data_IF_224910212487
#
_entry.id   IF_224910212487
#
_cell.length_a   1.000
_cell.length_b   1.000
_cell.length_c   1.000
_cell.angle_alpha   90.00
_cell.angle_beta   90.00
_cell.angle_gamma   90.00
#
_symmetry.space_group_name_H-M   'P 1'
#
loop_
_entity.id
_entity.type
_entity.pdbx_description
1 polymer ?
#
# COMPACT_ATOMS: atom_id res chain seq x y z
N UNK A 1 -14.94 -5.62 -28.60
CA UNK A 1 -14.15 -5.42 -27.80
C UNK A 1 -13.00 -6.39 -27.49
N UNK A 2 -11.98 -6.26 -27.09
CA UNK A 2 -11.19 -6.97 -26.12
C UNK A 2 -11.41 -7.41 -24.84
N UNK A 3 -12.02 -6.52 -24.04
CA UNK A 3 -12.51 -6.16 -22.90
C UNK A 3 -14.14 -7.11 -22.63
N UNK A 4 -13.09 -7.98 -21.47
CA UNK A 4 -14.46 -8.81 -20.89
C UNK A 4 -15.46 -8.01 -20.44
N UNK A 5 -16.99 -8.61 -21.15
CA UNK A 5 -17.90 -7.55 -20.79
C UNK A 5 -17.94 -7.52 -18.99
N UNK A 6 -18.57 -6.49 -18.74
CA UNK A 6 -19.91 -6.39 -17.35
C UNK A 6 -20.14 -7.87 -17.15
N UNK A 7 -19.39 -8.31 -15.69
CA UNK A 7 -20.28 -9.53 -14.74
C UNK A 7 -20.08 -10.75 -15.37
N UNK A 8 -19.18 -10.82 -16.55
CA UNK A 8 -18.28 -12.19 -16.63
C UNK A 8 -17.30 -12.45 -15.28
N UNK A 9 -17.45 -14.04 -15.84
CA UNK A 9 -16.74 -14.79 -14.49
C UNK A 9 -15.23 -14.04 -14.74
N UNK A 10 -14.38 -14.31 -13.54
CA UNK A 10 -12.68 -14.06 -13.67
C UNK A 10 -12.21 -15.34 -13.02
N UNK A 11 -11.98 -16.34 -14.22
CA UNK A 11 -12.10 -17.66 -13.30
C UNK A 11 -10.38 -17.64 -12.74
N UNK A 12 -9.20 -16.48 -12.65
CA UNK A 12 -8.00 -17.12 -11.50
C UNK A 12 -8.20 -15.85 -10.77
N UNK A 13 -8.98 -15.34 -10.58
CA UNK A 13 -8.88 -14.17 -9.32
C UNK A 13 -10.30 -13.90 -8.79
N UNK A 14 -11.04 -14.85 -9.34
CA UNK A 14 -12.63 -14.53 -8.71
C UNK A 14 -13.30 -13.40 -8.93
N UNK A 15 -14.62 -13.58 -8.49
CA UNK A 15 -15.34 -12.85 -9.13
C UNK A 15 -15.60 -11.97 -10.17
N UNK A 16 -16.35 -11.01 -10.62
CA UNK A 16 -16.87 -10.47 -11.72
C UNK A 16 -15.91 -9.20 -12.60
N UNK A 17 -15.78 -9.39 -13.53
CA UNK A 17 -15.27 -8.14 -14.79
C UNK A 17 -15.84 -6.82 -14.64
N UNK A 18 -15.32 -5.78 -14.19
CA UNK A 18 -16.46 -4.46 -14.07
C UNK A 18 -16.43 -3.80 -15.64
N UNK A 19 -16.41 -4.63 -16.81
CA UNK A 19 -16.24 -4.55 -18.16
C UNK A 19 -15.67 -3.36 -18.66
N UNK A 20 -15.88 -3.00 -19.78
CA UNK A 20 -14.81 -1.86 -20.83
C UNK A 20 -15.08 -0.24 -20.21
N UNK A 21 -16.08 0.16 -19.49
CA UNK A 21 -16.18 1.67 -19.15
C UNK A 21 -15.69 1.62 -18.00
N UNK A 22 -14.63 1.68 -16.88
CA UNK A 22 -14.03 2.15 -16.13
C UNK A 22 -12.75 2.40 -16.93
N UNK A 23 -12.42 1.52 -17.89
CA UNK A 23 -11.32 2.03 -18.51
C UNK A 23 -11.49 3.19 -19.67
N UNK A 24 -12.68 2.80 -20.36
CA UNK A 24 -12.75 4.18 -20.73
C UNK A 24 -13.04 5.57 -19.83
N UNK A 25 -13.53 5.47 -19.81
CA UNK A 25 -13.93 7.00 -18.49
C UNK A 25 -12.48 7.29 -18.12
N UNK A 26 -11.22 6.34 -17.61
CA UNK A 26 -10.00 6.30 -17.20
C UNK A 26 -9.45 7.32 -18.75
N UNK A 27 -9.19 6.71 -19.72
CA UNK A 27 -8.90 7.07 -20.81
C UNK A 27 -9.39 8.83 -21.27
N UNK A 28 -10.35 8.63 -21.06
CA UNK A 28 -11.41 10.08 -21.37
C UNK A 28 -10.78 11.56 -20.34
N UNK A 29 -10.51 11.06 -19.35
CA UNK A 29 -9.97 12.08 -18.06
C UNK A 29 -8.56 11.92 -18.59
N UNK A 30 -8.02 10.96 -18.71
CA UNK A 30 -6.34 11.37 -19.27
C UNK A 30 -6.26 11.76 -20.51
N UNK A 31 -7.29 12.06 -21.68
CA UNK A 31 -7.06 12.58 -22.61
C UNK A 31 -7.48 14.16 -22.24
N UNK A 32 -8.11 14.47 -21.47
CA UNK A 32 -8.50 15.93 -21.17
C UNK A 32 -7.57 16.58 -20.66
N UNK A 33 -6.90 15.82 -19.83
CA UNK A 33 -5.74 16.42 -19.32
C UNK A 33 -4.71 16.63 -20.34
N UNK A 34 -4.56 15.59 -20.88
CA UNK A 34 -3.60 16.34 -22.38
C UNK A 34 -3.50 16.79 -23.24
N UNK A 35 -5.09 16.73 -23.69
CA UNK A 35 -5.71 18.03 -24.69
C UNK A 35 -5.88 19.83 -24.09
N UNK A 36 -5.37 19.45 -22.33
CA UNK A 36 -5.38 20.95 -22.36
C UNK A 36 -3.84 21.60 -22.64
N UNK A 37 -3.05 20.54 -22.80
CA UNK A 37 -1.66 21.40 -22.96
C UNK A 37 -1.40 21.57 -24.64
N UNK A 38 0.13 22.43 -24.56
CA UNK A 38 0.08 22.94 -26.21
C UNK A 38 1.44 21.41 -26.44
N UNK A 39 1.54 21.87 -27.45
CA UNK A 39 2.31 20.82 -27.89
C UNK A 39 3.91 20.22 -27.54
N UNK A 40 4.26 21.68 -27.06
CA UNK A 40 5.86 21.67 -26.08
C UNK A 40 5.59 21.41 -24.78
N UNK A 41 4.15 21.67 -24.53
CA UNK A 41 4.24 21.47 -22.87
C UNK A 41 4.72 20.56 -21.98
N UNK A 42 5.48 20.42 -20.91
CA UNK A 42 5.61 19.18 -20.36
C UNK A 42 3.70 19.00 -19.19
N UNK A 43 3.74 18.05 -18.58
CA UNK A 43 3.24 17.37 -17.52
C UNK A 43 3.69 18.10 -16.28
N UNK A 44 2.89 18.87 -15.64
CA UNK A 44 2.96 19.33 -14.14
C UNK A 44 3.26 18.11 -13.22
N UNK A 45 3.68 18.11 -11.86
CA UNK A 45 4.22 16.68 -11.07
C UNK A 45 2.36 16.42 -10.55
N UNK A 46 1.41 17.51 -10.52
CA UNK A 46 0.22 17.28 -10.31
C UNK A 46 -0.75 16.49 -11.47
N UNK A 47 -0.43 16.60 -12.62
CA UNK A 47 -0.71 16.16 -13.65
C UNK A 47 -0.79 14.47 -13.75
N UNK A 48 0.56 14.55 -13.35
CA UNK A 48 1.40 12.82 -13.53
C UNK A 48 0.41 12.76 -12.22
N UNK A 49 0.49 13.33 -10.89
CA UNK A 49 -0.33 12.61 -9.98
C UNK A 49 -1.87 12.09 -10.21
N UNK A 50 -2.80 12.85 -10.96
CA UNK A 50 -3.73 12.66 -11.08
C UNK A 50 -3.94 12.21 -12.16
N UNK A 51 -3.54 11.73 -13.32
CA UNK A 51 -3.44 10.14 -14.38
C UNK A 51 -3.31 9.44 -13.66
N UNK A 52 -1.84 9.15 -12.45
CA UNK A 52 -1.44 8.17 -11.95
C UNK A 52 -3.17 7.84 -10.98
N UNK A 53 -3.87 8.40 -10.38
CA UNK A 53 -4.95 8.59 -9.62
C UNK A 53 -6.32 7.85 -10.02
N UNK A 54 -6.25 8.49 -11.99
CA UNK A 54 -7.48 7.91 -12.50
C UNK A 54 -6.97 6.39 -12.99
N UNK A 55 -6.17 6.05 -13.39
CA UNK A 55 -5.31 4.79 -13.50
C UNK A 55 -6.07 3.72 -12.87
N UNK A 56 -5.43 4.24 -10.84
CA UNK A 56 -5.84 3.39 -9.67
C UNK A 56 -7.47 2.91 -9.66
N UNK A 57 -8.37 4.20 -10.09
CA UNK A 57 -9.97 3.91 -10.07
C UNK A 57 -10.44 3.30 -11.05
N UNK A 58 -9.95 3.19 -12.21
CA UNK A 58 -9.84 2.14 -13.42
C UNK A 58 -9.83 0.70 -12.89
N UNK A 59 -8.68 0.37 -11.85
CA UNK A 59 -7.95 -0.65 -11.67
C UNK A 59 -9.34 -1.03 -10.05
N UNK A 60 -9.46 -0.08 -9.66
CA UNK A 60 -10.44 -0.28 -8.48
C UNK A 60 -12.00 -0.96 -8.79
N UNK A 61 -12.32 -0.66 -9.68
CA UNK A 61 -14.02 -0.46 -10.27
C UNK A 61 -14.48 -1.98 -10.36
N UNK A 62 -13.51 -2.78 -10.16
CA UNK A 62 -13.97 -4.26 -10.26
C UNK A 62 -14.44 -4.83 -9.05
N UNK A 63 -14.07 -4.36 -7.56
CA UNK A 63 -13.70 -4.62 -6.84
C UNK A 63 -12.95 -5.35 -5.44
N UNK A 64 -12.62 -6.49 -6.75
CA UNK A 64 -11.82 -7.73 -6.38
C UNK A 64 -10.09 -7.12 -6.52
N UNK A 65 -9.44 -6.09 -6.93
CA UNK A 65 -8.33 -5.57 -7.02
C UNK A 65 -8.18 -4.52 -6.10
N UNK A 66 -6.95 -4.10 -5.39
CA UNK A 66 -6.85 -3.44 -4.56
C UNK A 66 -5.87 -2.75 -5.19
N UNK A 67 -5.86 -1.64 -5.29
CA UNK A 67 -4.76 -0.59 -5.78
C UNK A 67 -4.70 0.48 -4.43
N UNK A 68 -3.49 0.77 -4.08
CA UNK A 68 -2.56 1.69 -3.35
C UNK A 68 -1.69 2.43 -3.74
N UNK A 69 -1.14 4.12 -3.69
CA UNK A 69 -0.46 4.53 -4.03
C UNK A 69 -0.17 5.30 -3.12
N UNK A 70 1.40 6.01 -3.22
CA UNK A 70 1.73 6.73 -2.69
C UNK A 70 2.14 7.80 -3.47
N UNK A 71 2.19 9.43 -3.40
CA UNK A 71 3.19 9.96 -4.19
C UNK A 71 4.20 10.84 -2.94
N UNK A 72 5.38 10.31 -3.48
CA UNK A 72 6.82 10.73 -3.03
C UNK A 72 6.94 12.12 -3.72
N UNK A 73 7.21 13.36 -3.05
CA UNK A 73 7.30 15.28 -4.23
C UNK A 73 7.80 15.52 -3.34
N UNK A 74 9.18 16.76 -3.51
CA UNK A 74 9.83 17.99 -3.14
C UNK A 74 8.82 18.29 -2.12
N UNK A 75 9.53 18.56 -1.22
CA UNK A 75 8.89 19.64 -0.07
C UNK A 75 8.91 21.53 -0.26
N UNK A 76 9.69 21.17 -1.60
CA UNK A 76 9.60 22.75 -2.30
C UNK A 76 8.04 22.67 -3.20
N UNK A 77 7.28 21.27 -4.08
CA UNK A 77 6.25 21.76 -4.59
C UNK A 77 4.91 22.18 -4.45
N UNK A 78 4.44 23.37 -4.48
CA UNK A 78 3.77 24.01 -4.02
C UNK A 78 2.23 23.44 -4.27
N UNK A 79 2.23 23.00 -5.80
CA UNK A 79 1.03 22.54 -5.89
C UNK A 79 0.52 21.14 -5.54
N UNK A 80 1.70 20.12 -5.43
CA UNK A 80 1.55 19.05 -4.78
C UNK A 80 1.07 18.91 -2.91
N UNK A 81 1.64 19.95 -2.28
CA UNK A 81 1.67 20.27 -0.86
C UNK A 81 -0.09 21.17 -0.72
N UNK A 82 -0.41 21.32 -1.52
CA UNK A 82 -1.74 22.14 -0.97
C UNK A 82 -2.63 21.65 -2.04
N UNK A 83 -2.47 20.28 -3.18
CA UNK A 83 -3.46 19.64 -4.01
C UNK A 83 -4.74 18.49 -3.42
N UNK A 84 -4.82 18.61 -1.74
CA UNK A 84 -5.64 18.12 -1.14
C UNK A 84 -5.96 19.07 0.14
N UNK A 85 -6.10 20.44 -0.25
CA UNK A 85 -6.96 21.14 0.90
C UNK A 85 -8.11 21.60 -0.17
N UNK A 86 -8.75 22.45 0.95
CA UNK A 86 -10.20 22.95 0.86
C UNK A 86 -11.14 21.70 0.65
N UNK A 87 -11.70 22.01 -0.47
CA UNK A 87 -13.17 20.76 -0.64
C UNK A 87 -12.60 20.06 -2.09
N UNK A 88 -11.74 19.37 -1.60
CA UNK A 88 -11.13 18.68 -3.27
C UNK A 88 -11.23 17.34 -3.30
N UNK A 89 -12.09 17.02 -2.56
CA UNK A 89 -13.03 15.64 -2.57
C UNK A 89 -13.95 16.12 -3.44
N UNK A 90 -14.32 17.24 -3.69
CA UNK A 90 -15.50 18.01 -4.70
C UNK A 90 -15.38 17.90 -6.01
N UNK A 91 -13.99 18.65 -6.47
CA UNK A 91 -13.60 18.78 -7.72
C UNK A 91 -12.53 17.62 -7.75
N UNK A 92 -11.95 17.15 -7.15
CA UNK A 92 -10.81 16.48 -7.77
C UNK A 92 -10.80 15.08 -7.17
N UNK A 93 -11.57 14.16 -6.58
CA UNK A 93 -12.41 13.03 -5.85
C UNK A 93 -10.87 11.83 -6.04
N UNK A 94 -10.38 11.90 -7.19
CA UNK A 94 -9.54 10.67 -7.75
C UNK A 94 -8.26 10.51 -7.06
N UNK A 95 -7.67 12.08 -5.94
CA UNK A 95 -6.61 12.40 -4.80
C UNK A 95 -7.08 11.50 -4.31
N UNK A 96 -8.03 10.98 -3.56
CA UNK A 96 -8.25 9.92 -2.77
C UNK A 96 -7.83 9.02 -3.16
N UNK A 97 -6.71 8.48 -3.86
CA UNK A 97 -6.48 6.90 -3.68
C UNK A 97 -4.82 7.14 -3.70
N UNK A 98 -4.42 8.37 -3.38
CA UNK A 98 -3.21 8.44 -3.29
C UNK A 98 -2.89 8.67 -1.39
N UNK A 99 -1.46 8.50 -0.90
CA UNK A 99 -0.87 9.04 0.11
C UNK A 99 -0.38 9.86 0.04
N UNK A 100 -0.04 11.08 0.13
CA UNK A 100 0.45 12.09 -0.56
C UNK A 100 1.59 12.72 0.52
N UNK A 101 2.91 12.59 0.33
CA UNK A 101 3.93 12.87 0.95
C UNK A 101 5.00 13.60 0.83
N UNK A 102 5.37 14.79 1.59
CA UNK A 102 6.67 15.36 0.92
C UNK A 102 7.48 14.74 1.89
N UNK A 103 8.68 14.60 0.91
CA UNK A 103 10.03 14.14 0.93
C UNK A 103 11.32 15.28 1.85
N UNK A 104 11.35 15.12 2.87
CA UNK A 104 12.50 15.93 3.62
C UNK A 104 13.70 15.34 3.72
N UNK A 105 14.83 15.98 3.12
CA UNK A 105 16.34 15.55 3.69
C UNK A 105 16.97 15.72 4.90
N UNK A 106 16.58 14.52 6.16
CA UNK A 106 17.26 14.59 6.84
C UNK A 106 18.61 15.81 7.54
N UNK A 107 19.62 15.48 6.38
CA UNK A 107 20.53 16.27 6.63
C UNK A 107 20.74 17.78 6.08
N UNK A 108 19.40 18.35 5.57
CA UNK A 108 19.37 19.26 4.69
C UNK A 108 18.01 20.66 5.38
N UNK A 109 17.47 19.71 6.33
CA UNK A 109 15.80 20.62 6.73
C UNK A 109 16.46 21.27 7.83
N UNK A 110 15.78 22.48 8.30
CA UNK A 110 16.11 23.08 9.16
C UNK A 110 14.64 23.60 9.60
N UNK A 111 14.65 23.41 11.50
CA UNK A 111 13.66 23.36 12.27
C UNK A 111 12.25 24.41 11.44
N UNK A 112 12.62 25.74 11.16
CA UNK A 112 11.72 26.86 10.48
C UNK A 112 11.49 26.06 9.53
N UNK A 113 11.60 25.45 8.12
CA UNK A 113 11.33 25.52 7.37
C UNK A 113 10.45 23.65 7.44
N UNK A 114 10.80 22.96 8.52
CA UNK A 114 9.71 22.14 9.45
C UNK A 114 8.58 22.57 10.18
N UNK A 115 8.80 23.06 10.81
CA UNK A 115 7.67 24.09 11.26
C UNK A 115 6.59 24.75 10.44
N UNK A 116 6.96 25.44 8.90
CA UNK A 116 6.32 26.13 8.43
C UNK A 116 5.25 24.83 7.55
N UNK A 117 6.08 23.56 7.22
CA UNK A 117 5.01 23.03 6.40
C UNK A 117 4.24 22.56 7.23
N UNK A 118 4.64 21.80 8.65
CA UNK A 118 3.86 21.11 9.85
C UNK A 118 2.48 22.42 9.59
N UNK A 119 2.44 23.57 10.28
CA UNK A 119 1.49 24.87 9.73
C UNK A 119 0.71 24.64 8.74
N UNK A 120 0.83 24.32 7.95
CA UNK A 120 0.36 24.31 6.55
C UNK A 120 -0.37 23.35 6.20
N UNK A 121 -0.20 21.98 6.48
CA UNK A 121 -0.59 20.47 7.28
C UNK A 121 -1.73 20.67 8.06
N UNK A 122 -1.50 21.36 9.23
CA UNK A 122 -2.13 21.19 10.31
C UNK A 122 -3.44 22.46 9.88
N UNK A 123 -3.23 23.40 9.62
CA UNK A 123 -4.32 24.22 8.37
C UNK A 123 -4.73 24.11 7.43
N UNK A 124 -4.81 22.74 6.91
CA UNK A 124 -5.17 21.80 5.77
C UNK A 124 -6.61 21.11 6.13
N UNK A 125 -6.38 21.03 7.43
CA UNK A 125 -7.67 20.00 8.06
C UNK A 125 -7.67 18.41 7.26
N UNK A 126 -6.93 17.72 6.22
CA UNK A 126 -6.58 16.95 5.39
C UNK A 126 -5.70 16.32 6.81
N UNK A 127 -4.70 16.27 7.33
CA UNK A 127 -3.82 14.92 7.68
C UNK A 127 -2.73 15.20 6.60
N UNK A 128 -2.93 15.65 5.27
CA UNK A 128 -1.67 16.03 4.53
C UNK A 128 -1.20 16.95 3.61
N UNK A 129 -0.10 17.27 3.21
CA UNK A 129 0.71 16.02 2.71
C UNK A 129 1.15 14.89 4.26
N UNK A 130 1.79 13.60 4.29
CA UNK A 130 2.38 13.24 5.01
C UNK A 130 4.12 13.92 4.93
N UNK A 131 4.63 13.27 6.23
CA UNK A 131 5.90 13.90 6.03
C UNK A 131 6.75 12.46 5.63
N UNK A 132 7.73 12.32 5.37
CA UNK A 132 8.55 11.31 4.81
C UNK A 132 9.92 11.85 5.28
N UNK A 133 10.85 11.21 5.75
CA UNK A 133 12.43 11.49 5.92
C UNK A 133 12.98 10.87 5.52
N UNK A 134 13.38 11.11 4.68
CA UNK A 134 14.78 10.30 3.81
C UNK A 134 16.43 10.96 3.91
N UNK A 135 17.25 10.10 3.80
CA UNK A 135 18.41 10.17 3.52
C UNK A 135 19.12 10.42 2.30
N UNK A 136 18.62 9.44 1.20
CA UNK A 136 18.57 9.46 -0.20
C UNK A 136 17.66 9.79 -0.99
N UNK A 137 17.64 10.51 -1.58
CA UNK A 137 16.63 10.92 -2.78
C UNK A 137 16.32 9.57 -3.42
N UNK A 138 17.22 8.97 -3.88
CA UNK A 138 16.56 7.27 -4.41
C UNK A 138 16.21 6.36 -4.01
N UNK A 139 15.97 6.53 -2.70
CA UNK A 139 15.23 5.86 -1.91
C UNK A 139 13.35 6.30 -1.86
N UNK A 140 12.23 5.48 -1.99
CA UNK A 140 11.04 5.76 -1.51
C UNK A 140 10.74 4.30 -0.80
N UNK A 141 9.21 4.23 -0.81
CA UNK A 141 8.21 3.70 0.18
C UNK A 141 7.61 3.07 -0.47
N UNK A 142 6.63 2.13 0.07
CA UNK A 142 4.86 1.71 -0.55
C UNK A 142 4.73 2.50 0.57
N UNK A 143 2.93 2.64 0.33
CA UNK A 143 1.97 2.94 0.55
C UNK A 143 1.57 3.14 1.94
N UNK A 144 2.17 2.32 2.77
CA UNK A 144 2.11 2.56 4.14
C UNK A 144 3.40 2.92 4.89
N UNK A 145 4.11 3.11 4.15
CA UNK A 145 5.59 3.36 4.77
C UNK A 145 6.67 2.52 5.45
N UNK A 146 6.26 1.24 5.28
CA UNK A 146 7.05 0.02 6.40
C UNK A 146 7.91 -0.77 5.59
N UNK A 147 7.99 -0.09 4.44
CA UNK A 147 9.30 -1.17 3.05
C UNK A 147 9.47 0.24 2.68
N UNK A 148 11.10 0.62 3.03
CA UNK A 148 12.11 1.38 1.85
C UNK A 148 12.18 0.55 0.40
N UNK A 149 12.00 1.04 -0.33
CA UNK A 149 12.37 0.53 -1.62
C UNK A 149 13.64 1.25 -2.34
N UNK A 150 13.87 0.84 -3.58
CA UNK A 150 14.27 1.66 -4.44
C UNK A 150 13.55 1.63 -5.51
N UNK A 151 14.21 2.25 -6.43
CA UNK A 151 13.39 1.98 -8.15
C UNK A 151 13.36 0.76 -8.45
N UNK A 152 12.11 0.77 -9.13
CA UNK A 152 11.85 -0.52 -9.79
C UNK A 152 11.89 -2.05 -8.55
N UNK A 153 11.55 -2.11 -7.35
CA UNK A 153 11.29 -3.18 -6.29
C UNK A 153 10.48 -3.19 -5.60
N UNK A 154 10.09 -4.48 -5.64
CA UNK A 154 9.03 -5.46 -5.28
C UNK A 154 9.51 -6.02 -4.00
N UNK A 155 8.28 -6.14 -3.18
CA UNK A 155 8.44 -6.59 -1.38
C UNK A 155 7.26 -7.56 -1.65
N UNK A 156 7.52 -8.71 -0.36
CA UNK A 156 6.16 -9.81 -0.62
C UNK A 156 6.22 -10.20 0.99
N UNK A 157 5.12 -9.19 1.01
CA UNK A 157 4.81 -9.12 2.86
C UNK A 157 3.76 -10.15 3.28
N UNK A 158 4.34 -10.69 4.22
CA UNK A 158 3.35 -12.21 5.37
C UNK A 158 2.95 -11.34 7.01
N UNK A 159 2.09 -11.66 7.07
CA UNK A 159 1.26 -11.13 8.49
C UNK A 159 0.98 -12.73 9.13
N UNK A 160 2.11 -12.16 10.50
CA UNK A 160 2.29 -13.53 11.59
C UNK A 160 0.94 -12.75 12.52
N UNK A 161 -0.65 -13.35 12.91
CA UNK A 161 -1.33 -13.31 13.77
C UNK A 161 -0.34 -13.41 15.58
N UNK A 162 -0.42 -12.50 15.79
CA UNK A 162 0.37 -12.75 17.59
C UNK A 162 -0.31 -12.14 18.67
N UNK A 163 -1.73 -12.12 18.85
CA UNK A 163 -2.92 -11.62 19.40
C UNK A 163 -2.78 -12.45 20.32
N UNK A 164 -2.77 -13.90 20.21
CA UNK A 164 -2.92 -15.48 21.06
C UNK A 164 -1.68 -16.03 20.93
N UNK A 165 -0.74 -15.52 20.68
CA UNK A 165 0.67 -16.43 20.84
C UNK A 165 1.17 -16.88 22.18
N UNK A 166 1.01 -17.92 22.71
CA UNK A 166 1.48 -19.14 23.69
C UNK A 166 2.59 -18.95 24.90
N UNK A 167 3.44 -19.16 23.76
CA UNK A 167 5.14 -19.21 24.40
C UNK A 167 6.05 -18.38 22.62
N UNK A 168 7.59 -18.76 23.37
CA UNK A 168 8.58 -18.85 22.17
C UNK A 168 8.60 -19.77 20.88
N UNK A 169 7.90 -20.78 21.07
CA UNK A 169 8.09 -21.57 20.23
C UNK A 169 6.97 -21.55 19.26
N UNK A 170 5.70 -21.24 19.75
CA UNK A 170 4.12 -20.77 19.27
C UNK A 170 4.86 -19.87 17.78
N UNK A 171 4.97 -18.56 18.86
CA UNK A 171 5.83 -17.48 17.63
C UNK A 171 6.96 -18.26 16.37
N UNK A 172 8.18 -18.77 17.54
CA UNK A 172 8.98 -19.12 15.82
C UNK A 172 8.59 -19.89 15.02
N UNK A 173 7.80 -20.66 15.53
CA UNK A 173 6.88 -21.63 14.32
C UNK A 173 5.57 -20.75 13.22
N UNK A 174 5.37 -20.26 14.08
CA UNK A 174 4.35 -18.99 13.22
C UNK A 174 5.57 -17.87 12.12
N UNK A 175 6.42 -17.42 12.70
CA UNK A 175 7.32 -16.40 11.38
C UNK A 175 7.84 -17.39 10.61
N UNK A 176 8.54 -18.45 10.84
CA UNK A 176 9.02 -19.34 10.15
C UNK A 176 8.12 -19.87 9.11
N UNK A 177 6.41 -20.55 9.23
CA UNK A 177 5.59 -20.28 8.28
C UNK A 177 5.58 -19.50 7.58
N UNK A 178 5.28 -18.13 7.88
CA UNK A 178 5.08 -16.91 7.07
C UNK A 178 6.17 -16.84 6.30
N UNK A 179 7.67 -16.94 7.01
CA UNK A 179 9.29 -16.86 6.15
C UNK A 179 9.08 -17.44 4.39
N UNK A 180 9.07 -19.27 4.92
CA UNK A 180 8.37 -20.00 4.07
C UNK A 180 7.98 -19.69 2.86
N UNK A 181 6.28 -18.92 3.12
CA UNK A 181 5.63 -18.30 2.38
C UNK A 181 6.41 -17.33 1.43
N UNK A 182 6.56 -16.31 2.25
CA UNK A 182 6.97 -14.58 1.62
C UNK A 182 8.05 -15.19 0.70
N UNK A 183 9.28 -16.32 1.01
CA UNK A 183 10.09 -16.56 -0.22
C UNK A 183 10.17 -17.21 -0.90
N UNK A 184 8.60 -18.40 -0.88
CA UNK A 184 7.91 -18.78 -2.11
C UNK A 184 7.40 -17.70 -3.28
N UNK A 185 6.30 -16.78 -2.68
CA UNK A 185 6.51 -15.32 -3.17
C UNK A 185 7.43 -15.15 -4.01
N UNK A 186 8.37 -14.65 -3.14
CA UNK A 186 9.37 -13.86 -3.90
C UNK A 186 10.07 -14.19 -5.24
N UNK A 187 9.91 -15.90 -5.64
CA UNK A 187 10.41 -16.43 -6.46
C UNK A 187 8.96 -15.80 -8.03
N UNK A 188 8.18 -15.51 -7.49
CA UNK A 188 7.27 -14.88 -8.73
C UNK A 188 8.07 -13.83 -9.28
N UNK A 189 9.33 -13.76 -10.44
CA UNK A 189 9.55 -12.72 -11.14
C UNK A 189 9.09 -12.05 -12.85
N UNK A 190 8.21 -13.24 -12.90
CA UNK A 190 8.19 -13.30 -14.16
C UNK A 190 6.69 -12.32 -14.89
N UNK A 191 6.95 -11.14 -14.69
CA UNK A 191 6.62 -9.65 -15.10
C UNK A 191 6.48 -9.86 -16.51
N UNK A 192 5.53 -10.36 -17.19
CA UNK A 192 5.13 -10.24 -19.12
C UNK A 192 4.86 -8.46 -19.41
N UNK A 193 4.47 -7.73 -18.13
CA UNK A 193 3.99 -6.42 -19.11
C UNK A 193 5.09 -5.58 -18.56
N UNK A 194 6.00 -5.85 -17.74
CA UNK A 194 7.04 -4.42 -16.68
C UNK A 194 8.31 -4.58 -18.07
N UNK A 195 9.19 -3.83 -17.67
CA UNK A 195 10.46 -3.64 -18.47
C UNK A 195 11.30 -4.78 -17.46
N UNK A 196 12.27 -5.37 -18.09
CA UNK A 196 12.87 -6.15 -18.19
C UNK A 196 13.68 -5.43 -16.17
N UNK A 197 14.43 -4.49 -16.01
CA UNK A 197 14.88 -3.84 -14.67
C UNK A 197 13.98 -4.30 -13.72
N UNK A 198 12.56 -4.85 -13.55
CA UNK A 198 11.53 -5.12 -12.53
C UNK A 198 12.20 -5.88 -12.38
N UNK A 199 12.19 -6.87 -12.83
CA UNK A 199 12.95 -8.55 -12.52
C UNK A 199 14.29 -8.87 -12.28
N UNK A 200 15.04 -8.01 -12.83
CA UNK A 200 16.28 -7.95 -12.75
C UNK A 200 16.29 -7.49 -10.96
N UNK A 201 15.55 -6.46 -10.53
CA UNK A 201 15.79 -5.77 -9.08
C UNK A 201 14.91 -6.62 -8.81
N UNK A 202 14.19 -7.39 -8.70
CA UNK A 202 13.24 -8.25 -7.55
C UNK A 202 13.99 -8.91 -7.41
N UNK A 203 14.68 -10.25 -8.69
CA UNK A 203 15.72 -11.37 -8.48
C UNK A 203 17.00 -11.27 -7.53
N UNK A 204 17.08 -10.22 -8.07
CA UNK A 204 18.35 -9.44 -6.94
C UNK A 204 18.56 -9.39 -5.55
N UNK A 205 17.07 -8.85 -5.35
CA UNK A 205 17.02 -8.06 -3.45
C UNK A 205 16.14 -9.17 -3.24
N UNK A 206 14.86 -9.89 -3.37
CA UNK A 206 14.04 -10.70 -3.69
C UNK A 206 13.72 -10.38 -2.22
N UNK A 207 13.04 -9.37 -1.96
CA UNK A 207 12.75 -8.88 -0.38
C UNK A 207 11.65 -9.58 0.08
N UNK A 208 11.68 -9.77 1.40
CA UNK A 208 10.09 -10.60 1.72
C UNK A 208 9.93 -9.63 3.38
N UNK A 209 8.72 -9.46 3.89
CA UNK A 209 8.45 -8.97 4.91
C UNK A 209 7.57 -9.11 5.43
N UNK A 210 8.32 -10.10 6.66
CA UNK A 210 7.87 -10.70 7.38
C UNK A 210 6.95 -10.08 9.02
N UNK A 211 6.24 -9.28 9.01
CA UNK A 211 5.45 -8.69 9.89
C UNK A 211 4.31 -9.35 10.74
N UNK A 212 3.79 -8.69 12.04
CA UNK A 212 2.93 -9.14 12.87
C UNK A 212 1.94 -8.26 12.80
N UNK A 213 0.57 -8.43 13.22
CA UNK A 213 -0.32 -8.07 13.55
C UNK A 213 -1.01 -8.52 15.18
N UNK A 214 -1.99 -7.63 15.70
CA UNK A 214 -2.68 -7.86 17.12
C UNK A 214 -1.25 -7.67 18.39
N UNK A 215 -0.29 -7.02 18.15
CA UNK A 215 0.50 -6.76 18.83
C UNK A 215 0.10 -5.75 20.42
N UNK A 216 -0.91 -5.70 20.10
CA UNK A 216 -1.95 -4.41 21.70
C UNK A 216 -2.49 -5.64 22.55
N UNK A 217 -2.32 -6.72 22.07
CA UNK A 217 -2.73 -7.98 22.84
C UNK A 217 -1.74 -8.24 23.79
N UNK A 218 -0.47 -7.86 23.81
CA UNK A 218 0.51 -7.35 24.33
C UNK A 218 1.39 -9.03 24.91
N UNK A 219 0.63 -10.49 24.16
CA UNK A 219 1.25 -11.57 24.26
C UNK A 219 2.82 -11.51 23.73
N UNK A 220 3.19 -10.94 22.60
CA UNK A 220 4.22 -11.81 21.75
C UNK A 220 5.38 -10.43 22.68
N UNK A 221 4.96 -9.33 23.80
CA UNK A 221 6.04 -8.61 24.26
C UNK A 221 6.34 -8.93 25.16
N UNK A 222 5.82 -10.30 25.38
CA UNK A 222 7.41 -11.27 26.26
C UNK A 222 8.02 -11.99 25.41
N UNK A 223 8.12 -11.84 24.56
CA UNK A 223 8.75 -13.12 23.63
C UNK A 223 9.87 -12.37 22.83
N UNK A 224 10.93 -12.91 22.61
CA UNK A 224 12.32 -12.69 21.89
C UNK A 224 12.11 -12.78 20.90
N UNK A 225 11.85 -11.08 20.22
CA UNK A 225 11.96 -10.66 19.08
C UNK A 225 12.91 -10.93 18.52
N UNK A 226 14.20 -10.59 18.64
CA UNK A 226 15.37 -10.71 18.01
C UNK A 226 15.55 -12.42 17.56
N UNK A 227 15.46 -13.10 18.29
CA UNK A 227 15.06 -15.12 18.15
C UNK A 227 14.46 -14.74 17.45
N UNK A 228 13.07 -14.61 17.05
CA UNK A 228 12.15 -15.28 16.13
C UNK A 228 12.46 -14.02 14.66
N UNK A 229 12.95 -12.89 14.52
CA UNK A 229 13.65 -12.37 13.39
C UNK A 229 15.22 -13.59 13.13
N UNK A 230 15.83 -14.07 13.73
CA UNK A 230 16.90 -14.92 12.98
C UNK A 230 16.11 -15.93 12.92
N UNK A 231 15.10 -16.81 12.97
CA UNK A 231 14.57 -17.65 12.63
C UNK A 231 14.39 -16.99 11.11
N UNK A 232 13.39 -16.33 11.25
CA UNK A 232 13.22 -15.77 9.46
C UNK A 232 14.03 -16.20 8.58
N UNK A 233 15.51 -15.22 9.15
CA UNK A 233 16.43 -14.90 8.18
C UNK A 233 16.71 -16.41 7.95
N UNK A 234 17.06 -17.66 8.46
CA UNK A 234 17.76 -18.80 8.48
C UNK A 234 16.74 -19.76 7.65
N UNK A 235 15.61 -19.45 7.76
CA UNK A 235 13.85 -19.84 6.75
C UNK A 235 14.48 -20.02 5.54
N UNK A 236 14.22 -18.10 5.45
CA UNK A 236 14.52 -17.34 4.28
C UNK A 236 15.73 -18.24 3.45
N UNK A 237 16.92 -18.15 4.17
CA UNK A 237 18.23 -18.37 3.54
C UNK A 237 17.66 -20.18 2.86
N UNK A 238 17.37 -20.53 3.78
CA UNK A 238 17.19 -21.98 3.58
C UNK A 238 16.11 -22.55 2.27
N UNK A 239 15.17 -22.05 2.30
CA UNK A 239 14.20 -21.91 1.31
C UNK A 239 14.67 -21.42 -0.03
N UNK A 240 15.14 -20.48 0.09
CA UNK A 240 16.19 -19.14 -1.26
C UNK A 240 16.85 -20.39 -2.00
N UNK A 241 17.76 -21.52 -0.79
CA UNK A 241 18.77 -21.85 -1.76
C UNK A 241 18.29 -23.06 -2.68
N UNK A 242 17.08 -23.77 -1.63
CA UNK A 242 15.96 -24.91 -1.78
C UNK A 242 15.88 -24.38 -3.37
N UNK A 243 14.86 -23.31 -3.61
CA UNK A 243 14.42 -23.04 -4.86
C UNK A 243 15.11 -21.82 -6.12
N UNK A 244 16.42 -21.94 -5.58
CA UNK A 244 17.53 -21.30 -6.89
C UNK A 244 17.33 -19.69 -6.51
N UNK A 245 16.53 -19.14 -5.83
CA UNK A 245 16.85 -17.76 -5.54
C UNK A 245 17.55 -17.29 -4.57
N UNK A 246 17.86 -15.70 -4.96
CA UNK A 246 18.37 -15.23 -4.13
C UNK A 246 17.78 -15.10 -2.69
N UNK A 247 18.68 -15.53 -1.59
CA UNK A 247 18.49 -14.82 0.11
C UNK A 247 17.81 -13.42 0.07
N UNK A 248 16.47 -13.35 0.34
CA UNK A 248 16.30 -11.53 0.99
C UNK A 248 17.22 -10.60 1.48
N UNK A 249 17.25 -9.89 0.80
CA UNK A 249 18.09 -8.41 1.29
C UNK A 249 17.62 -7.68 2.75
N UNK A 250 16.28 -7.92 3.14
CA UNK A 250 15.52 -7.76 3.75
C UNK A 250 14.38 -8.29 4.17
N UNK A 251 14.09 -9.12 5.19
CA UNK A 251 13.03 -9.93 5.56
C UNK A 251 12.06 -9.81 6.42
N UNK A 252 12.28 -8.41 7.25
CA UNK A 252 11.20 -8.30 8.64
C UNK A 252 10.87 -7.41 8.12
N UNK A 253 9.53 -6.81 8.62
CA UNK A 253 9.10 -5.22 8.79
C UNK A 253 7.64 -5.10 10.20
N UNK A 254 7.19 -4.05 10.31
CA UNK A 254 5.78 -3.74 10.80
C UNK A 254 5.25 -2.85 9.76
N UNK A 255 3.87 -3.53 9.69
CA UNK A 255 3.11 -3.31 8.50
C UNK A 255 1.76 -3.27 9.50
N UNK A 256 0.97 -1.83 9.08
CA UNK A 256 -0.15 -1.41 9.79
C UNK A 256 -1.52 -2.09 8.86
N UNK A 257 -1.40 -3.57 9.41
CA UNK A 257 -2.08 -4.24 9.14
C UNK A 257 -3.74 -4.00 9.17
N UNK A 258 -4.04 -3.58 7.81
CA UNK A 258 -5.62 -3.20 7.56
C UNK A 258 -6.53 -4.55 7.46
N UNK A 259 -7.27 -4.80 5.93
CA UNK A 259 -8.26 -6.26 6.38
C UNK A 259 -7.52 -7.51 6.69
N UNK A 260 -6.30 -7.92 6.69
CA UNK A 260 -5.73 -8.78 7.10
C UNK A 260 -5.93 -8.86 9.07
N UNK A 261 -6.03 -8.14 9.49
CA UNK A 261 -6.31 -7.88 11.06
C UNK A 261 -7.50 -8.08 11.64
N UNK A 262 -8.51 -7.66 10.63
CA UNK A 262 -9.94 -7.57 10.48
C UNK A 262 -10.27 -9.06 10.16
N UNK A 263 -9.61 -9.93 9.23
CA UNK A 263 -9.99 -11.07 8.97
C UNK A 263 -9.70 -12.16 10.17
N UNK A 264 -8.21 -11.93 10.72
CA UNK A 264 -7.63 -12.76 11.85
C UNK A 264 -8.69 -11.52 13.32
N UNK A 265 -9.68 -11.20 13.21
CA UNK A 265 -10.14 -10.43 14.75
C UNK A 265 -9.25 -9.76 15.40
N UNK A 266 -8.29 -9.47 15.27
CA UNK A 266 -6.92 -8.83 15.97
C UNK A 266 -7.35 -7.23 15.83
N UNK A 267 -6.28 -5.67 16.29
CA UNK A 267 -5.47 -5.06 16.69
C UNK A 267 -4.63 -4.96 15.24
N UNK A 268 -4.71 -3.85 14.32
CA UNK A 268 -4.04 -3.77 13.24
C UNK A 268 -2.56 -3.42 13.42
N UNK A 269 -1.50 -4.39 13.11
CA UNK A 269 -0.50 -3.99 13.27
C UNK A 269 0.32 -3.76 14.47
N UNK A 270 0.76 -2.93 15.12
CA UNK A 270 1.69 -2.34 16.34
C UNK A 270 0.27 -1.19 16.77
N UNK A 271 -0.28 -0.79 16.05
CA UNK A 271 -1.90 0.00 16.73
C UNK A 271 -2.71 -0.53 17.64
N UNK A 272 -3.15 0.24 18.75
CA UNK A 272 -3.50 -0.50 19.38
C UNK A 272 -5.33 -0.77 19.37
N UNK A 273 -6.43 -1.28 20.24
CA UNK A 273 -7.55 -0.93 19.88
C UNK A 273 -8.07 0.00 19.97
N UNK A 274 -9.18 1.12 19.11
CA UNK A 274 -8.93 2.02 19.21
C UNK A 274 -10.20 2.58 20.88
N UNK A 275 -10.72 1.96 20.93
CA UNK A 275 -11.91 1.96 22.31
C UNK A 275 -12.29 0.36 22.60
N UNK A 276 -12.90 0.14 24.02
CA UNK A 276 -14.10 -0.58 24.18
C UNK A 276 -15.03 -0.97 23.36
N UNK A 277 -15.31 0.07 23.08
CA UNK A 277 -16.90 0.47 22.43
C UNK A 277 -16.67 1.91 21.97
N UNK A 278 -16.39 1.15 20.01
CA UNK A 278 -16.69 2.15 19.20
C UNK A 278 -17.67 2.58 18.01
N UNK A 279 -17.98 3.53 16.84
CA UNK A 279 -18.75 3.59 16.42
C UNK A 279 -17.48 3.48 14.49
N UNK A 280 -17.59 2.34 13.81
CA UNK A 280 -17.25 2.18 12.82
C UNK A 280 -17.29 2.83 11.70
N UNK A 281 -17.33 3.70 11.12
CA UNK A 281 -17.74 3.78 9.58
C UNK A 281 -17.10 3.10 8.65
N UNK A 282 -17.62 2.26 7.89
CA UNK A 282 -17.36 1.53 7.01
C UNK A 282 -17.92 2.13 5.37
N UNK A 283 -16.50 2.29 4.57
CA UNK A 283 -16.89 2.95 2.99
C UNK A 283 -16.88 1.52 2.39
N UNK A 284 -18.08 1.33 1.62
CA UNK A 284 -18.11 0.28 0.22
C UNK A 284 -18.97 0.71 -0.64
N UNK A 285 -18.30 0.11 -1.29
CA UNK A 285 -18.79 0.39 -2.87
C UNK A 285 -20.01 0.31 -3.43
N UNK A 286 -20.79 1.06 -3.75
CA UNK A 286 -22.51 0.84 -4.18
C UNK A 286 -22.93 -0.51 -5.19
N UNK A 287 -21.59 -0.92 -5.65
CA UNK A 287 -21.85 -2.24 -6.71
C UNK A 287 -21.26 -3.34 -6.27
N UNK A 288 -21.32 -3.12 -4.89
CA UNK A 288 -20.28 -4.63 -4.41
C UNK A 288 -21.78 -5.32 -4.11
N UNK A 289 -21.86 -6.40 -3.55
CA UNK A 289 -22.58 -7.41 -3.44
C UNK A 289 -22.69 -7.46 -2.20
N UNK A 290 -22.30 -7.00 -1.18
CA UNK A 290 -22.82 -6.45 0.72
C UNK A 290 -23.19 -5.67 0.91
N UNK A 291 -22.90 -4.40 -0.14
CA UNK A 291 -23.79 -3.46 -0.19
C UNK A 291 -25.40 -3.31 -0.65
N UNK A 292 -25.44 -4.18 -1.29
CA UNK A 292 -26.86 -4.16 -2.05
C UNK A 292 -28.08 -5.34 -1.16
N UNK A 293 -26.88 -6.37 -0.16
CA UNK A 293 -27.13 -7.36 0.55
C UNK A 293 -28.08 -6.25 1.97
N UNK A 294 -26.83 -5.51 2.76
CA UNK A 294 -27.32 -4.71 3.40
C UNK A 294 -28.40 -3.58 3.49
N UNK A 295 -28.42 -2.74 2.02
CA UNK A 295 -29.54 -2.05 1.69
C UNK A 295 -30.80 -2.84 1.76
N UNK A 296 -30.67 -3.52 1.46
CA UNK A 296 -31.73 -4.74 1.22
C UNK A 296 -32.87 -5.13 2.74
N UNK A 297 -31.86 -5.58 3.48
CA UNK A 297 -31.88 -6.11 4.65
C UNK A 297 -31.93 -5.53 5.67
N UNK A 298 -31.32 -4.08 6.09
CA UNK A 298 -30.64 -3.16 7.23
C UNK A 298 -30.67 -1.89 6.19
N UNK A 299 -31.76 -1.52 5.85
CA UNK A 299 -31.93 -0.09 4.96
C UNK A 299 -31.36 1.19 5.55
N UNK A 300 -31.71 0.91 7.08
CA UNK A 300 -31.37 1.97 8.14
C UNK A 300 -29.72 2.28 8.39
N UNK A 301 -29.08 1.51 8.12
CA UNK A 301 -27.24 1.10 8.11
C UNK A 301 -26.43 2.23 7.86
#
# INVERSE_FOLDING_TARGET
SDIRPKGARLVTSGGKAPGPQPLKECLVKIKGILDAKQESDKLSTLEIHDIVCHIADAVLAGGIRRAALISLFSAYDEEMISCKSGNWWESDPQRGRANNSAVLMRHKITKEFFMNLWKRIELSGAGEPGIYFNHDKDWGTNPCCEIALRPYQFCNLCEVNVSDVVDQDDLNARVKAAAFIGTLQAGYTEFHYLREIWQETTERDALIGVSMTGIASKAVLKMDMAKAADIVKRENSKVAKLIGINKAARTTCVKPAGTTSLVLGTSSGIHAWHNEFYIRRLRVGKNEPIYKYLLAHNPDL
#
